data_IF_141602718512
#
_entry.id   IF_141602718512
#
_cell.length_a   1.000
_cell.length_b   1.000
_cell.length_c   1.000
_cell.angle_alpha   90.00
_cell.angle_beta   90.00
_cell.angle_gamma   90.00
#
_symmetry.space_group_name_H-M   'P 1'
#
loop_
_entity.id
_entity.type
_entity.pdbx_description
1 polymer ?
#
# COMPACT_ATOMS: atom_id res chain seq x y z
N UNK A 1 23.85 27.24 4.62
CA UNK A 1 24.18 25.56 3.71
C UNK A 1 22.99 25.35 3.51
N UNK A 2 23.15 24.84 1.97
CA UNK A 2 22.29 23.80 1.31
C UNK A 2 22.54 22.79 2.03
N UNK A 3 21.51 22.24 2.46
CA UNK A 3 21.72 20.73 2.81
C UNK A 3 21.05 19.82 1.09
N UNK A 4 22.66 19.35 1.20
CA UNK A 4 22.69 17.80 0.12
C UNK A 4 21.93 16.74 0.20
N UNK A 5 20.79 16.25 -0.08
CA UNK A 5 20.31 14.76 -0.26
C UNK A 5 21.26 13.63 -0.13
N UNK A 6 21.04 12.70 0.99
CA UNK A 6 22.05 11.53 0.89
C UNK A 6 22.34 11.00 -0.17
N UNK A 7 20.97 10.96 -1.30
CA UNK A 7 20.49 10.21 -2.88
C UNK A 7 21.77 11.06 -3.64
N UNK A 8 21.54 12.81 -3.47
CA UNK A 8 22.70 13.04 -4.42
C UNK A 8 24.29 13.34 -3.76
N UNK A 9 24.39 13.32 -2.68
CA UNK A 9 25.67 13.10 -2.33
C UNK A 9 26.05 11.89 -2.77
N UNK A 10 25.25 10.80 -3.12
CA UNK A 10 26.04 9.38 -3.61
C UNK A 10 26.08 9.29 -4.99
N UNK A 11 25.14 10.59 -5.95
CA UNK A 11 25.08 10.49 -7.02
C UNK A 11 26.51 10.83 -7.62
N UNK A 12 27.19 9.79 -8.58
CA UNK A 12 28.93 9.88 -9.24
C UNK A 12 28.77 11.18 -10.09
N UNK A 13 27.63 11.66 -10.69
CA UNK A 13 27.32 13.14 -11.62
C UNK A 13 26.61 14.08 -11.06
N UNK A 14 26.39 14.44 -9.49
CA UNK A 14 26.02 15.42 -8.28
C UNK A 14 26.70 16.79 -9.73
N UNK A 15 25.69 17.77 -9.59
CA UNK A 15 26.51 18.78 -10.09
C UNK A 15 26.32 19.09 -11.76
N UNK A 16 26.53 17.86 -12.77
CA UNK A 16 26.83 17.50 -14.07
C UNK A 16 25.01 17.20 -14.71
N UNK A 17 24.42 18.07 -14.70
CA UNK A 17 23.15 18.06 -15.78
C UNK A 17 23.11 17.38 -16.61
N UNK A 18 23.93 17.11 -17.47
CA UNK A 18 24.05 16.75 -18.75
C UNK A 18 24.55 15.35 -18.63
N UNK A 19 25.33 14.74 -18.03
CA UNK A 19 25.80 13.53 -17.76
C UNK A 19 24.60 12.49 -17.32
N UNK A 20 23.61 13.60 -15.74
CA UNK A 20 22.73 12.70 -15.33
C UNK A 20 21.54 12.74 -16.38
N UNK A 21 21.19 13.70 -16.89
CA UNK A 21 20.20 13.36 -18.06
C UNK A 21 20.48 12.46 -19.61
N UNK A 22 22.12 12.38 -19.81
CA UNK A 22 22.34 11.05 -20.63
C UNK A 22 22.02 10.15 -20.81
N UNK A 23 21.93 9.12 -18.80
CA UNK A 23 21.37 8.22 -18.84
C UNK A 23 19.71 7.73 -19.32
N UNK A 24 19.45 9.14 -19.10
CA UNK A 24 17.63 9.21 -19.82
C UNK A 24 17.36 9.22 -21.24
N UNK A 25 18.55 9.16 -22.25
CA UNK A 25 18.39 9.16 -23.50
C UNK A 25 18.99 8.08 -24.32
N UNK A 26 18.58 8.11 -25.63
CA UNK A 26 18.51 7.20 -26.22
C UNK A 26 17.54 5.97 -26.03
N UNK A 27 18.80 4.83 -25.94
CA UNK A 27 17.72 2.87 -26.02
C UNK A 27 17.39 3.03 -25.10
N UNK A 28 17.64 3.42 -23.44
CA UNK A 28 17.42 3.37 -22.34
C UNK A 28 15.95 4.42 -22.30
N UNK A 29 15.73 5.35 -22.81
CA UNK A 29 14.68 6.01 -22.58
C UNK A 29 13.22 5.03 -22.56
N UNK A 30 13.38 4.03 -23.72
CA UNK A 30 12.29 2.88 -24.33
C UNK A 30 12.01 2.15 -23.30
N UNK A 31 12.98 1.86 -22.33
CA UNK A 31 13.46 1.05 -20.88
C UNK A 31 12.28 1.78 -20.17
N UNK A 32 12.39 2.93 -19.99
CA UNK A 32 12.02 3.77 -18.31
C UNK A 32 10.08 3.86 -19.05
N UNK A 33 10.06 3.90 -20.60
CA UNK A 33 8.85 4.76 -20.99
C UNK A 33 8.23 3.32 -20.81
N UNK A 34 8.59 2.50 -20.89
CA UNK A 34 7.85 1.12 -21.31
C UNK A 34 7.10 0.31 -19.88
N UNK A 35 8.50 0.82 -18.75
CA UNK A 35 8.35 0.55 -17.16
C UNK A 35 6.91 1.39 -16.80
N UNK A 36 6.74 2.27 -17.17
CA UNK A 36 6.08 3.47 -16.47
C UNK A 36 4.94 2.83 -17.53
N UNK A 37 4.81 2.60 -18.88
CA UNK A 37 3.73 2.27 -18.93
C UNK A 37 3.41 0.76 -18.27
N UNK A 38 3.50 -0.19 -18.52
CA UNK A 38 3.30 -1.67 -17.56
C UNK A 38 2.90 -1.17 -16.30
N UNK A 39 3.36 -0.39 -15.40
CA UNK A 39 3.01 -0.02 -13.96
C UNK A 39 1.58 0.55 -14.38
N UNK A 40 1.86 1.57 -15.07
CA UNK A 40 0.30 2.14 -15.33
C UNK A 40 -0.79 1.16 -15.45
N UNK A 41 -0.52 -0.16 -16.63
CA UNK A 41 -1.32 -0.54 -17.01
C UNK A 41 -1.78 -1.56 -16.09
N UNK A 42 -1.34 -1.89 -15.52
CA UNK A 42 -0.75 -3.12 -13.99
C UNK A 42 -2.16 -1.87 -12.54
N UNK A 43 -1.62 -1.21 -12.68
CA UNK A 43 -2.78 -0.01 -11.84
C UNK A 43 -4.03 0.34 -12.44
N UNK A 44 -4.20 0.74 -13.44
CA UNK A 44 -5.62 0.48 -14.20
C UNK A 44 -6.48 -0.77 -14.00
N UNK A 45 -5.73 -1.83 -14.26
CA UNK A 45 -6.16 -3.17 -14.43
C UNK A 45 -6.68 -3.45 -12.69
N UNK A 46 -5.86 -3.28 -12.18
CA UNK A 46 -6.37 -3.50 -10.47
C UNK A 46 -7.33 -2.45 -10.00
N UNK A 47 -7.36 -0.95 -10.57
CA UNK A 47 -8.43 -0.55 -10.37
C UNK A 47 -10.09 -0.59 -10.79
N UNK A 48 -9.53 -1.36 -12.41
CA UNK A 48 -10.98 -1.94 -12.63
C UNK A 48 -11.34 -2.87 -12.03
N UNK A 49 -10.65 -3.97 -11.54
CA UNK A 49 -10.94 -5.41 -10.55
C UNK A 49 -11.86 -4.79 -9.68
N UNK A 50 -10.55 -4.26 -8.54
CA UNK A 50 -10.76 -3.87 -7.37
C UNK A 50 -12.17 -2.69 -7.22
N UNK A 51 -12.57 -2.35 -8.50
CA UNK A 51 -13.09 -0.89 -8.39
C UNK A 51 -14.35 -0.79 -6.81
N UNK A 52 -14.90 -2.16 -6.41
CA UNK A 52 -15.73 -2.60 -5.80
C UNK A 52 -15.38 -2.22 -3.95
N UNK A 53 -14.00 -2.54 -4.23
CA UNK A 53 -13.37 -2.64 -2.83
C UNK A 53 -12.18 -1.45 -2.81
N UNK A 54 -12.13 -0.66 -3.23
CA UNK A 54 -11.02 0.17 -3.24
C UNK A 54 -10.51 0.52 -2.25
N UNK A 55 -11.48 0.65 -1.19
CA UNK A 55 -11.16 1.47 0.42
C UNK A 55 -10.17 0.26 0.87
N UNK A 56 -10.20 -0.76 0.48
CA UNK A 56 -9.38 -2.17 1.54
C UNK A 56 -8.35 -1.88 0.86
N UNK A 57 -7.94 -2.07 -0.79
CA UNK A 57 -6.91 -2.16 -1.55
C UNK A 57 -6.23 -0.88 -0.64
N UNK A 58 -6.72 0.19 -0.82
CA UNK A 58 -5.87 1.56 -0.37
C UNK A 58 -5.65 1.36 1.69
N UNK A 59 -6.27 0.48 2.20
CA UNK A 59 -6.50 0.34 3.86
C UNK A 59 -4.92 -1.22 3.62
N UNK A 60 -5.11 -2.08 3.15
CA UNK A 60 -4.00 -2.78 2.37
C UNK A 60 -3.06 -2.48 2.48
N UNK A 61 -2.49 -1.37 1.41
CA UNK A 61 -1.32 -0.56 0.74
C UNK A 61 -0.70 0.20 1.69
N UNK A 62 -1.91 0.76 2.78
CA UNK A 62 -1.02 2.01 3.74
C UNK A 62 -0.90 1.36 4.91
N UNK A 63 -1.63 0.29 5.36
CA UNK A 63 -0.84 -0.66 6.73
C UNK A 63 0.31 -1.38 6.29
N UNK A 64 0.08 -2.03 5.25
CA UNK A 64 1.34 -2.52 4.77
C UNK A 64 2.37 -2.03 4.74
N UNK A 65 2.79 -0.73 3.86
CA UNK A 65 4.03 0.14 3.54
C UNK A 65 4.29 0.95 4.95
N UNK A 66 2.88 1.84 5.47
CA UNK A 66 3.17 2.25 6.42
C UNK A 66 4.12 1.63 8.19
N UNK A 67 3.75 0.57 7.99
CA UNK A 67 4.18 -0.12 9.26
C UNK A 67 5.67 -0.94 8.71
N UNK A 68 5.59 -1.27 8.00
CA UNK A 68 6.96 -1.49 6.97
C UNK A 68 8.26 -0.25 7.08
N UNK A 69 8.39 0.55 6.55
CA UNK A 69 8.51 1.91 5.85
C UNK A 69 8.57 2.68 7.13
N UNK A 70 8.04 3.44 7.31
CA UNK A 70 7.79 4.43 8.75
C UNK A 70 7.82 4.00 10.02
N UNK A 71 7.60 2.58 10.15
CA UNK A 71 7.29 2.46 11.74
C UNK A 71 8.82 1.26 11.83
N UNK A 72 8.46 -0.29 11.37
CA UNK A 72 10.04 -1.19 11.65
C UNK A 72 11.03 -0.80 11.29
N UNK A 73 11.05 -0.38 10.17
CA UNK A 73 12.49 -0.06 9.48
C UNK A 73 13.13 0.79 10.52
N UNK A 74 12.77 1.91 10.55
CA UNK A 74 13.98 3.16 11.28
C UNK A 74 13.82 2.20 12.58
N UNK A 75 13.00 2.01 13.63
CA UNK A 75 13.29 1.40 14.95
C UNK A 75 13.98 0.08 14.67
N UNK A 76 13.71 -0.94 14.04
CA UNK A 76 14.75 -2.28 13.95
C UNK A 76 16.03 -1.84 13.03
N UNK A 77 16.48 -0.76 12.53
CA UNK A 77 17.47 -0.48 12.35
C UNK A 77 18.21 0.69 13.34
N UNK A 78 17.22 1.27 14.11
CA UNK A 78 18.18 1.95 15.44
C UNK A 78 18.32 0.59 16.61
N UNK A 79 17.56 0.13 16.70
CA UNK A 79 17.91 -1.30 17.59
C UNK A 79 19.17 -1.57 16.82
N UNK A 80 19.67 -2.13 16.02
CA UNK A 80 20.39 -2.86 15.65
C UNK A 80 21.40 -1.67 15.10
N UNK A 81 21.39 -0.64 15.13
CA UNK A 81 23.03 -0.09 15.23
C UNK A 81 22.92 0.26 16.72
N UNK A 82 22.21 0.39 17.86
CA UNK A 82 22.87 1.25 18.78
C UNK A 82 22.27 -0.01 20.24
N UNK A 83 22.33 -1.50 19.38
CA UNK A 83 21.80 -2.29 20.42
C UNK A 83 22.43 -2.26 22.03
N UNK A 84 23.91 -1.62 21.87
CA UNK A 84 25.13 -1.81 23.19
C UNK A 84 24.80 -0.89 24.37
N UNK A 85 24.38 0.51 23.42
CA UNK A 85 24.32 2.03 23.60
C UNK A 85 22.90 2.15 24.00
N UNK A 86 22.37 1.45 23.85
CA UNK A 86 20.77 1.88 24.73
C UNK A 86 20.60 1.46 25.89
N UNK A 87 20.41 2.01 26.84
CA UNK A 87 19.81 1.53 28.10
C UNK A 87 18.43 0.88 27.93
N UNK A 88 18.31 -0.42 29.34
CA UNK A 88 17.04 -1.25 28.81
C UNK A 88 15.73 -0.38 28.79
N UNK A 89 15.39 0.61 29.53
CA UNK A 89 13.99 1.31 29.86
C UNK A 89 13.98 1.84 28.37
N UNK A 90 14.41 2.49 27.66
CA UNK A 90 14.20 2.70 25.62
C UNK A 90 14.00 1.69 24.95
N UNK A 91 14.81 0.52 24.98
CA UNK A 91 14.34 -0.73 24.59
C UNK A 91 13.53 -1.48 24.42
N UNK A 92 12.94 -1.82 25.98
CA UNK A 92 11.75 -2.53 26.02
C UNK A 92 10.76 -1.66 25.26
N UNK A 93 9.97 -0.75 25.81
CA UNK A 93 8.79 0.00 24.88
C UNK A 93 8.97 0.06 22.96
N UNK A 94 9.81 0.33 22.67
CA UNK A 94 10.38 0.31 21.67
C UNK A 94 10.43 -1.03 20.73
N UNK A 95 10.39 -1.95 21.17
CA UNK A 95 10.25 -3.70 21.04
C UNK A 95 8.86 -3.77 20.96
N UNK A 96 7.99 -3.56 22.41
CA UNK A 96 6.56 -3.32 22.44
C UNK A 96 6.17 -2.86 20.93
N UNK A 97 6.56 -1.76 20.75
CA UNK A 97 6.07 -0.90 19.78
C UNK A 97 6.33 -1.69 18.28
N UNK A 98 7.44 -2.54 17.88
CA UNK A 98 8.05 -3.10 17.00
C UNK A 98 6.64 -4.22 16.83
N UNK A 99 6.43 -5.27 18.21
CA UNK A 99 5.82 -6.15 17.87
C UNK A 99 4.26 -5.95 17.73
N UNK A 100 3.58 -5.13 18.34
CA UNK A 100 2.22 -4.35 18.56
C UNK A 100 1.78 -3.78 17.42
N UNK A 101 2.59 -2.69 16.73
CA UNK A 101 2.06 -2.54 15.43
C UNK A 101 2.98 -3.38 14.10
N UNK A 102 3.84 -4.88 14.44
CA UNK A 102 3.96 -5.40 13.54
C UNK A 102 2.67 -6.27 13.59
N UNK A 103 1.90 -7.01 14.57
CA UNK A 103 0.51 -7.83 15.08
C UNK A 103 0.00 -7.11 14.22
N UNK A 104 -0.48 -5.49 14.36
CA UNK A 104 -1.88 -4.89 13.95
C UNK A 104 -1.79 -4.53 12.34
N UNK A 105 -0.45 -4.57 12.41
CA UNK A 105 0.02 -4.09 10.62
C UNK A 105 -0.51 -5.37 9.87
N UNK A 106 -0.02 -6.48 10.36
CA UNK A 106 -0.34 -7.88 9.84
C UNK A 106 -1.67 -8.21 9.77
N UNK A 107 -2.73 -7.51 11.14
CA UNK A 107 -3.99 -8.48 11.02
C UNK A 107 -5.22 -7.31 10.35
N UNK A 108 -4.49 -6.13 9.87
CA UNK A 108 -5.31 -5.22 8.67
C UNK A 108 -4.94 -5.48 7.43
N UNK A 109 -3.16 -5.71 7.53
CA UNK A 109 -2.72 -6.42 6.27
C UNK A 109 -3.64 -7.44 5.32
N UNK A 110 -4.09 -8.79 6.52
CA UNK A 110 -4.74 -9.53 6.32
C UNK A 110 -6.60 -9.55 6.14
N UNK A 111 -7.08 -9.18 7.09
CA UNK A 111 -8.28 -8.71 6.46
C UNK A 111 -8.33 -8.17 5.48
N UNK A 112 -7.98 -7.48 5.12
CA UNK A 112 -8.29 -6.31 3.81
C UNK A 112 -8.02 -7.09 2.77
N UNK A 113 -6.99 -8.18 2.44
CA UNK A 113 -5.95 -8.57 1.68
C UNK A 113 -7.74 -9.99 1.70
N UNK A 114 -7.96 -10.96 2.61
CA UNK A 114 -8.92 -11.45 2.52
C UNK A 114 -10.21 -10.85 1.80
N UNK A 115 -10.78 -9.79 2.14
CA UNK A 115 -11.90 -9.21 1.71
C UNK A 115 -11.48 -9.00 -0.42
N UNK A 116 -10.09 -8.42 -0.30
CA UNK A 116 -9.75 -8.56 -1.55
C UNK A 116 -9.61 -9.56 -2.71
N UNK A 117 -9.10 -10.50 -2.03
CA UNK A 117 -8.88 -11.20 -3.14
C UNK A 117 -9.74 -12.75 -2.80
N UNK A 118 -10.44 -12.78 -2.08
CA UNK A 118 -11.37 -14.37 -1.72
C UNK A 118 -12.36 -13.69 -0.87
N UNK A 119 -13.07 -12.48 -1.14
CA UNK A 119 -14.39 -12.32 -0.58
C UNK A 119 -15.15 -13.80 -0.24
N UNK A 120 -15.02 -14.28 0.79
CA UNK A 120 -15.95 -15.22 1.83
C UNK A 120 -17.23 -14.90 2.20
N UNK A 121 -17.85 -13.78 2.36
CA UNK A 121 -19.17 -12.87 2.58
C UNK A 121 -19.61 -13.26 0.97
N UNK A 122 -21.06 -13.67 1.33
CA UNK A 122 -21.97 -13.51 0.19
C UNK A 122 -22.58 -12.57 0.13
N UNK A 123 -21.42 -11.11 -0.46
CA UNK A 123 -22.40 -9.82 -0.68
C UNK A 123 -24.02 -10.11 -1.55
N UNK A 124 -24.73 -10.65 -0.43
CA UNK A 124 -25.89 -10.66 -1.19
C UNK A 124 -27.26 -9.95 0.00
N UNK A 125 -27.24 -9.07 -0.62
CA UNK A 125 -27.96 -7.61 0.14
C UNK A 125 -29.47 -8.87 0.69
N UNK A 126 -29.60 -9.65 0.51
CA UNK A 126 -30.91 -10.43 1.19
C UNK A 126 -30.83 -12.20 1.11
N UNK A 127 -29.71 -12.22 2.07
CA UNK A 127 -29.35 -13.69 2.16
C UNK A 127 -30.12 -14.73 2.78
N UNK A 128 -31.44 -14.73 2.66
CA UNK A 128 -32.39 -15.18 2.87
C UNK A 128 -33.10 -15.72 1.82
N UNK A 129 -32.76 -15.14 0.51
CA UNK A 129 -33.43 -15.38 -0.81
C UNK A 129 -32.86 -16.23 -1.63
N UNK A 130 -33.99 -16.65 -2.63
CA UNK A 130 -32.93 -17.47 -3.66
C UNK A 130 -32.15 -16.33 -4.30
N UNK A 131 -30.92 -17.65 -5.07
CA UNK A 131 -29.76 -16.81 -5.52
C UNK A 131 -30.10 -15.77 -7.03
N UNK A 132 -31.15 -16.17 -7.29
CA UNK A 132 -31.80 -15.24 -8.30
C UNK A 132 -32.04 -13.48 -7.89
N UNK A 133 -32.56 -13.79 -6.61
CA UNK A 133 -33.28 -12.43 -5.74
C UNK A 133 -32.20 -12.22 -4.68
N UNK A 134 -31.30 -12.53 -4.41
CA UNK A 134 -29.82 -12.28 -3.74
C UNK A 134 -29.72 -10.69 -3.41
N UNK A 135 -29.48 -10.27 -4.46
CA UNK A 135 -29.48 -8.62 -4.69
C UNK A 135 -30.13 -7.79 -5.34
N UNK A 136 -31.60 -8.22 -5.50
CA UNK A 136 -32.65 -7.40 -5.84
C UNK A 136 -33.80 -7.48 -5.19
N UNK A 137 -33.76 -5.50 -4.77
CA UNK A 137 -35.23 -5.53 -4.31
C UNK A 137 -36.42 -5.95 -4.32
N UNK A 138 -37.44 -7.04 -3.89
CA UNK A 138 -38.42 -7.97 -4.18
C UNK A 138 -39.28 -6.91 -4.51
N UNK A 139 -40.04 -5.36 -3.80
CA UNK A 139 -40.38 -4.56 -4.08
C UNK A 139 -40.39 -3.22 -3.65
N UNK A 140 -39.83 -2.70 -4.44
CA UNK A 140 -38.96 -0.72 -4.98
C UNK A 140 -40.51 -0.06 -4.80
N UNK A 141 -41.13 0.93 -3.24
CA UNK A 141 -42.29 1.24 -3.27
C UNK A 141 -42.07 2.84 -4.05
N UNK A 142 -40.93 3.37 -4.06
CA UNK A 142 -40.86 4.51 -4.90
C UNK A 142 -40.66 4.32 -6.59
N UNK A 143 -40.75 3.50 -6.61
CA UNK A 143 -40.75 3.18 -8.24
C UNK A 143 -42.39 2.77 -8.49
N UNK A 144 -42.80 1.95 -7.82
CA UNK A 144 -44.46 1.73 -7.83
C UNK A 144 -45.78 3.18 -7.61
N UNK A 145 -45.22 3.83 -6.67
CA UNK A 145 -45.98 5.27 -5.94
C UNK A 145 -45.44 6.51 -6.69
N UNK A 146 -44.55 6.93 -6.94
CA UNK A 146 -43.73 8.00 -7.48
C UNK A 146 -43.58 8.94 -6.26
N UNK A 147 -42.45 9.55 -6.19
CA UNK A 147 -42.19 10.46 -4.79
C UNK A 147 -42.93 11.37 -4.87
#
# INVERSE_FOLDING_TARGET
>A
MSYISNADAENPYHGDLEAEAAEYHGVNAIKYVILRVAIIVVLVILSVILKDHFSDLVDFVGASCITLISILLPIIFLLKKLWHEIPLYEKIPALIVVVVCGFLGCYVTYTSGKTLFAPTDSDTEFPYCDSEYENQVYYNYTAVHGA
#
